data_IF_158120928167
#
_entry.id   IF_158120928167
#
_cell.length_a   1.000
_cell.length_b   1.000
_cell.length_c   1.000
_cell.angle_alpha   90.00
_cell.angle_beta   90.00
_cell.angle_gamma   90.00
#
_symmetry.space_group_name_H-M   'P 1'
#
loop_
_entity.id
_entity.type
_entity.pdbx_description
1 polymer ?
#
# COMPACT_ATOMS: atom_id res chain seq x y z
N UNK A 1 -14.18 4.91 15.76
CA UNK A 1 -14.13 3.36 15.10
C UNK A 1 -13.41 3.32 14.67
N UNK A 2 -12.35 2.35 14.36
CA UNK A 2 -11.21 1.23 13.58
C UNK A 2 -12.00 0.90 12.31
N UNK A 3 -11.34 1.03 11.12
CA UNK A 3 -11.98 0.53 10.01
C UNK A 3 -11.07 0.16 9.05
N UNK A 4 -11.12 -1.10 8.64
CA UNK A 4 -9.92 -2.37 8.15
C UNK A 4 -10.30 -1.86 6.59
N UNK A 5 -9.42 -1.81 5.59
CA UNK A 5 -10.00 -0.99 4.01
C UNK A 5 -8.37 -2.16 3.55
N UNK A 6 -8.82 -3.01 2.64
CA UNK A 6 -7.97 -3.37 1.86
C UNK A 6 -7.85 -3.25 0.59
N UNK A 7 -6.60 -3.56 -0.10
CA UNK A 7 -6.50 -3.12 -1.72
C UNK A 7 -5.48 -3.81 -2.02
N UNK A 8 -5.40 -4.29 -3.35
CA UNK A 8 -4.77 -5.14 -4.24
C UNK A 8 -4.04 -5.01 -5.46
N UNK A 9 -3.29 -5.21 -5.91
CA UNK A 9 -2.94 -5.09 -7.19
C UNK A 9 -2.09 -6.35 -7.81
N UNK A 10 -1.39 -6.38 -8.77
CA UNK A 10 -0.78 -7.58 -9.53
C UNK A 10 0.45 -6.54 -10.10
N UNK A 11 1.65 -6.61 -10.05
CA UNK A 11 2.21 -5.75 -10.62
C UNK A 11 3.67 -6.53 -11.32
N UNK A 12 4.28 -6.58 -12.05
CA UNK A 12 5.33 -7.46 -12.41
C UNK A 12 5.22 -9.09 -12.37
N UNK A 13 3.90 -9.60 -12.28
CA UNK A 13 3.92 -10.91 -11.93
C UNK A 13 3.56 -11.30 -9.94
N UNK A 14 3.95 -10.15 -9.23
CA UNK A 14 3.48 -10.23 -8.02
C UNK A 14 2.66 -9.66 -7.35
N UNK A 15 1.80 -10.18 -6.76
CA UNK A 15 0.41 -9.83 -5.84
C UNK A 15 1.35 -8.41 -4.89
N UNK A 16 0.84 -7.99 -4.98
CA UNK A 16 1.01 -5.97 -3.77
C UNK A 16 -0.14 -6.10 -3.13
N UNK A 17 -0.39 -6.60 -1.72
CA UNK A 17 -1.52 -6.24 -0.82
C UNK A 17 -1.15 -5.18 0.11
N UNK A 18 -2.40 -4.14 0.14
CA UNK A 18 -2.21 -3.03 1.31
C UNK A 18 -3.43 -3.62 2.24
N UNK A 19 -3.18 -3.26 3.60
CA UNK A 19 -4.26 -3.09 4.48
C UNK A 19 -3.93 -1.71 5.26
N UNK A 20 -5.07 -0.62 4.96
CA UNK A 20 -4.98 0.20 5.65
C UNK A 20 -5.82 0.38 7.10
N UNK A 21 -5.49 0.40 8.06
CA UNK A 21 -6.24 0.64 9.28
C UNK A 21 -6.81 1.65 9.38
N UNK A 22 -7.86 2.28 9.37
CA UNK A 22 -8.16 3.66 9.69
C UNK A 22 -8.59 4.06 11.19
N UNK A 23 -8.16 5.34 11.98
CA UNK A 23 -8.76 5.21 13.39
C UNK A 23 -7.86 6.95 14.10
N UNK A 24 -7.81 6.74 15.55
CA UNK A 24 -6.84 7.87 15.97
C UNK A 24 -5.48 8.33 15.25
N UNK A 25 -4.85 7.12 15.25
CA UNK A 25 -3.80 6.41 14.29
C UNK A 25 -4.47 6.07 13.37
N UNK A 26 -3.52 6.12 12.19
CA UNK A 26 -4.10 4.75 11.32
C UNK A 26 -2.71 3.74 10.64
N UNK A 27 -2.60 3.00 10.61
CA UNK A 27 -1.79 1.70 10.57
C UNK A 27 -1.70 1.05 8.71
N UNK A 28 -0.53 1.39 8.65
CA UNK A 28 -0.64 0.76 7.05
C UNK A 28 0.53 -0.69 6.76
N UNK A 29 0.06 -1.64 6.62
CA UNK A 29 0.76 -2.72 6.10
C UNK A 29 0.96 -3.44 4.97
N UNK A 30 1.49 -3.52 4.16
CA UNK A 30 2.19 -3.99 2.88
C UNK A 30 2.52 -5.61 2.66
N UNK A 31 1.98 -6.92 2.01
CA UNK A 31 2.38 -7.76 1.83
C UNK A 31 2.62 -7.81 0.10
N UNK A 32 3.86 -8.60 -0.10
CA UNK A 32 4.20 -9.09 -1.30
C UNK A 32 4.25 -10.14 -1.16
N UNK A 33 3.48 -10.94 -2.19
CA UNK A 33 2.94 -12.25 -2.08
C UNK A 33 2.57 -12.72 -1.05
N UNK A 34 1.54 -12.59 -0.39
CA UNK A 34 1.30 -12.85 1.10
C UNK A 34 2.21 -12.72 2.40
N UNK A 35 3.51 -12.14 1.95
CA UNK A 35 4.65 -11.62 2.88
C UNK A 35 4.23 -10.26 3.53
N UNK A 36 4.67 -10.12 4.90
CA UNK A 36 4.95 -8.74 5.13
C UNK A 36 5.88 -8.06 4.88
N UNK A 37 6.12 -7.06 4.24
CA UNK A 37 7.72 -6.23 3.49
C UNK A 37 7.53 -5.14 4.51
N UNK A 38 6.33 -4.56 4.78
CA UNK A 38 6.45 -3.10 5.18
C UNK A 38 5.33 -2.63 6.21
N UNK A 39 5.74 -2.19 7.33
CA UNK A 39 4.45 -2.06 8.58
C UNK A 39 4.57 -0.16 9.00
N UNK A 40 3.70 0.22 8.75
CA UNK A 40 3.79 1.33 9.65
C UNK A 40 2.40 2.21 9.90
N UNK A 41 2.70 2.76 11.48
CA UNK A 41 1.90 3.54 11.68
C UNK A 41 2.34 5.13 11.52
N UNK A 42 0.88 5.99 10.81
CA UNK A 42 0.89 7.27 10.60
C UNK A 42 0.26 8.05 11.44
N UNK A 43 0.63 8.93 11.78
CA UNK A 43 -0.20 9.84 13.07
C UNK A 43 -1.15 10.90 11.83
N UNK A 44 -0.96 12.03 12.54
CA UNK A 44 -1.57 13.18 11.89
C UNK A 44 -1.77 13.91 10.53
N UNK A 45 -0.43 13.32 9.90
CA UNK A 45 -0.10 13.41 8.30
C UNK A 45 -0.81 12.56 7.15
N UNK A 46 -1.76 11.36 7.67
CA UNK A 46 -2.64 10.49 7.04
C UNK A 46 -2.23 10.18 5.69
N UNK A 47 -0.74 10.58 5.28
CA UNK A 47 -0.45 9.67 4.30
C UNK A 47 1.41 9.12 4.59
N UNK A 48 1.49 8.34 3.79
CA UNK A 48 2.85 7.77 3.80
C UNK A 48 3.23 7.43 2.27
N UNK A 49 4.40 7.31 2.25
CA UNK A 49 5.08 6.75 1.13
C UNK A 49 6.38 5.03 1.35
N UNK A 50 5.96 3.96 1.19
CA UNK A 50 6.70 3.01 1.97
C UNK A 50 7.53 2.40 0.36
N UNK A 51 8.42 2.61 0.40
CA UNK A 51 9.66 1.65 -0.67
C UNK A 51 9.40 0.17 -0.34
N UNK A 52 8.92 -0.92 -0.64
CA UNK A 52 9.06 -2.36 -1.36
C UNK A 52 9.56 -2.99 -2.53
N UNK A 53 9.96 -4.07 -1.87
CA UNK A 53 10.90 -4.77 -2.97
C UNK A 53 10.08 -5.54 -3.40
N UNK A 54 10.27 -6.28 -5.01
CA UNK A 54 8.87 -7.24 -5.56
C UNK A 54 10.56 -8.29 -5.93
N UNK A 55 10.39 -9.39 -5.62
CA UNK A 55 11.16 -10.36 -5.75
C UNK A 55 11.83 -11.08 -7.29
N UNK A 56 11.39 -9.82 -8.36
CA UNK A 56 11.90 -9.65 -9.64
C UNK A 56 13.53 -10.18 -9.73
N UNK A 57 13.94 -10.35 -10.63
CA UNK A 57 15.22 -10.81 -11.23
C UNK A 57 15.46 -9.78 -12.42
N UNK A 58 16.38 -8.47 -12.47
CA UNK A 58 16.96 -8.42 -10.92
C UNK A 58 15.93 -8.00 -10.06
N UNK A 59 16.24 -7.85 -8.42
CA UNK A 59 15.40 -7.46 -7.36
C UNK A 59 14.76 -5.69 -7.90
N UNK A 60 13.02 -5.39 -8.25
CA UNK A 60 12.57 -4.01 -8.21
C UNK A 60 12.27 -3.43 -7.12
N UNK A 61 12.32 -2.29 -6.97
CA UNK A 61 11.96 -1.60 -5.85
C UNK A 61 10.28 -0.78 -6.45
N UNK A 62 9.66 -0.69 -5.81
CA UNK A 62 8.31 0.19 -5.76
C UNK A 62 7.85 0.78 -4.79
N UNK A 63 7.08 2.02 -4.95
CA UNK A 63 6.79 2.40 -3.63
C UNK A 63 5.29 2.69 -4.14
N UNK A 64 4.61 2.19 -2.13
CA UNK A 64 3.49 2.37 -1.76
C UNK A 64 3.12 3.34 -1.05
N UNK A 65 2.17 4.51 -1.94
CA UNK A 65 1.74 5.42 -1.32
C UNK A 65 0.05 5.16 -1.01
N UNK A 66 0.26 5.38 0.53
CA UNK A 66 -1.37 5.38 1.14
C UNK A 66 -1.53 6.46 1.74
N UNK A 67 -2.83 6.62 1.64
CA UNK A 67 -3.54 8.29 2.25
C UNK A 67 -4.52 7.37 2.97
N UNK A 68 -4.68 7.75 4.17
CA UNK A 68 -5.35 7.28 5.43
C UNK A 68 -6.10 8.98 5.63
N UNK A 69 -7.30 9.30 4.01
CA UNK A 69 -8.19 10.45 4.90
C UNK A 69 -9.38 10.22 5.26
N UNK A 70 -10.55 10.87 5.68
CA UNK A 70 -11.86 10.63 6.00
C UNK A 70 -12.57 9.97 4.93
N UNK A 71 -12.95 8.91 5.71
CA UNK A 71 -13.86 8.24 4.19
C UNK A 71 -12.70 6.82 4.51
N UNK A 72 -12.75 6.54 2.73
CA UNK A 72 -11.95 5.42 1.85
C UNK A 72 -10.97 5.98 1.36
N UNK A 73 -9.98 5.24 2.42
CA UNK A 73 -8.79 5.76 1.97
C UNK A 73 -8.04 5.06 0.85
N UNK A 74 -6.89 5.76 0.27
CA UNK A 74 -6.82 6.06 -1.25
C UNK A 74 -4.91 5.01 -1.26
N UNK A 75 -5.02 4.32 -2.33
CA UNK A 75 -3.66 3.22 -2.26
C UNK A 75 -2.98 3.84 -3.52
N UNK A 76 -1.96 3.76 -3.79
CA UNK A 76 -1.61 3.69 -5.07
C UNK A 76 0.02 2.98 -5.20
N UNK A 77 0.43 2.63 -6.39
CA UNK A 77 1.99 2.00 -6.12
C UNK A 77 2.38 2.64 -7.28
N UNK A 78 3.53 2.75 -6.95
CA UNK A 78 4.35 4.03 -8.17
C UNK A 78 5.56 2.85 -8.39
N UNK A 79 5.51 2.46 -9.31
CA UNK A 79 6.91 1.68 -10.49
C UNK A 79 8.03 2.92 -9.99
N UNK A 80 9.49 2.00 -9.91
CA UNK A 80 10.63 3.19 -9.86
C UNK A 80 10.87 3.28 -11.55
N UNK A 81 10.43 4.44 -11.81
CA UNK A 81 11.15 4.80 -13.20
C UNK A 81 10.08 4.25 -14.26
N UNK A 82 8.82 4.49 -13.74
CA UNK A 82 7.21 4.79 -14.07
C UNK A 82 6.77 6.39 -14.21
N UNK A 83 6.12 6.92 -15.01
CA UNK A 83 6.12 8.10 -14.68
C UNK A 83 4.08 7.88 -14.13
N UNK A 84 3.29 6.85 -14.19
CA UNK A 84 2.49 7.36 -14.28
C UNK A 84 1.91 6.06 -12.83
N UNK A 85 1.54 6.73 -11.42
CA UNK A 85 0.80 5.77 -10.20
C UNK A 85 -0.34 4.53 -10.76
N UNK A 86 0.11 3.56 -10.22
CA UNK A 86 -1.00 2.52 -10.81
C UNK A 86 -1.93 2.49 -9.17
N UNK A 87 -3.47 2.58 -9.39
CA UNK A 87 -4.02 3.08 -8.39
C UNK A 87 -4.45 1.71 -8.13
N UNK A 88 -5.07 1.60 -6.69
CA UNK A 88 -5.14 0.29 -5.86
C UNK A 88 -6.70 0.21 -6.15
N UNK A 89 -7.91 -0.26 -6.38
CA UNK A 89 -9.06 -0.23 -6.02
C UNK A 89 -9.26 -0.74 -4.62
N UNK A 90 -10.47 -0.47 -3.57
CA UNK A 90 -10.32 -1.02 -2.47
C UNK A 90 -11.46 -2.24 -2.96
N UNK A 91 -10.71 -3.10 -2.05
CA UNK A 91 -11.88 -4.18 -2.30
C UNK A 91 -12.29 -4.81 -0.44
N UNK A 92 -13.84 -5.32 -0.61
CA UNK A 92 -14.32 -6.15 0.28
C UNK A 92 -13.69 -6.92 1.30
N UNK A 93 -13.60 -6.85 2.40
CA UNK A 93 -12.79 -8.31 3.03
C UNK A 93 -13.92 -9.31 2.85
#
# INVERSE_FOLDING_TARGET
MRRRHHFHIDHLGHSVSVTVETGHSAAVDVLVDGKETARVVIGRERQVALPVGLPTDPPTTVTVRATAGPGVPRCLLIPAGEADPLVMAPRPY
#
